data_IF_112313108554
#
_entry.id   IF_112313108554
#
_cell.length_a   1.000
_cell.length_b   1.000
_cell.length_c   1.000
_cell.angle_alpha   90.00
_cell.angle_beta   90.00
_cell.angle_gamma   90.00
#
_symmetry.space_group_name_H-M   'P 1'
#
loop_
_entity.id
_entity.type
_entity.pdbx_description
1 polymer ?
#
# COMPACT_ATOMS: atom_id res chain seq x y z
N UNK A 1 -38.42 29.90 12.04
CA UNK A 1 -37.07 29.17 11.16
C UNK A 1 -36.77 30.33 9.95
N UNK A 2 -35.22 30.91 11.03
CA UNK A 2 -34.55 31.82 9.82
C UNK A 2 -32.91 31.47 10.63
N UNK A 3 -32.52 31.16 11.49
CA UNK A 3 -31.18 31.79 11.49
C UNK A 3 -30.10 30.02 11.80
N UNK A 4 -30.32 29.53 12.32
CA UNK A 4 -29.87 28.19 12.14
C UNK A 4 -29.81 27.58 10.76
N UNK A 5 -30.92 27.36 10.04
CA UNK A 5 -31.28 26.68 8.39
C UNK A 5 -30.21 27.85 7.79
N UNK A 6 -30.08 29.08 8.17
CA UNK A 6 -29.60 30.53 7.53
C UNK A 6 -27.96 29.90 7.08
N UNK A 7 -27.65 29.87 8.36
CA UNK A 7 -26.27 29.54 8.47
C UNK A 7 -25.53 27.95 8.03
N UNK A 8 -26.42 27.41 8.25
CA UNK A 8 -26.37 25.83 7.40
C UNK A 8 -26.52 26.05 5.96
N UNK A 9 -27.12 26.20 5.76
CA UNK A 9 -26.96 27.19 3.87
C UNK A 9 -25.68 27.63 3.57
N UNK A 10 -25.62 29.45 4.13
CA UNK A 10 -24.57 30.28 4.01
C UNK A 10 -23.33 28.87 4.46
N UNK A 11 -23.28 28.26 5.50
CA UNK A 11 -22.04 27.15 5.16
C UNK A 11 -22.09 25.79 4.36
N UNK A 12 -23.09 25.31 3.77
CA UNK A 12 -23.73 24.60 2.56
C UNK A 12 -22.84 25.16 1.17
N UNK A 13 -23.10 27.17 1.09
CA UNK A 13 -22.81 27.30 0.48
C UNK A 13 -20.93 27.27 0.06
N UNK A 14 -20.61 27.55 1.60
CA UNK A 14 -19.17 28.24 1.31
C UNK A 14 -18.51 27.12 1.38
N UNK A 15 -18.68 25.59 1.30
CA UNK A 15 -18.03 24.03 1.11
C UNK A 15 -19.05 23.33 0.22
N UNK A 16 -18.62 23.86 -0.73
CA UNK A 16 -19.54 22.88 -2.03
C UNK A 16 -18.85 21.67 -2.17
N UNK A 17 -19.48 20.18 -1.42
CA UNK A 17 -19.01 19.02 -1.34
C UNK A 17 -19.26 18.71 -2.83
N UNK A 18 -20.04 19.87 -3.84
CA UNK A 18 -21.13 19.78 -4.64
C UNK A 18 -20.64 20.46 -6.19
N UNK A 19 -19.57 21.08 -5.87
CA UNK A 19 -19.38 21.39 -7.27
C UNK A 19 -18.12 21.43 -7.69
N UNK A 20 -17.18 20.75 -7.30
CA UNK A 20 -16.08 20.68 -8.39
C UNK A 20 -15.90 18.84 -8.58
N UNK A 21 -16.45 17.77 -7.90
CA UNK A 21 -16.92 16.62 -8.59
C UNK A 21 -18.35 16.43 -9.44
N UNK A 22 -18.98 17.70 -9.80
CA UNK A 22 -19.86 17.37 -10.89
C UNK A 22 -19.67 17.30 -12.12
N UNK A 23 -18.26 17.15 -11.88
CA UNK A 23 -17.26 16.61 -13.84
C UNK A 23 -16.80 15.44 -13.61
N UNK A 24 -16.35 14.93 -12.32
CA UNK A 24 -15.77 13.77 -12.27
C UNK A 24 -16.36 12.62 -11.48
N UNK A 25 -15.63 11.56 -12.78
CA UNK A 25 -16.47 10.28 -12.70
C UNK A 25 -15.60 9.27 -11.42
N UNK A 26 -16.47 9.09 -10.67
CA UNK A 26 -16.04 8.48 -8.96
C UNK A 26 -16.00 6.63 -9.56
N UNK A 27 -15.23 5.87 -9.24
CA UNK A 27 -15.68 4.58 -9.42
C UNK A 27 -15.43 3.77 -7.73
N UNK A 28 -16.10 3.06 -6.92
CA UNK A 28 -16.13 2.28 -5.95
C UNK A 28 -15.53 1.02 -6.47
N UNK A 29 -14.27 0.41 -6.03
CA UNK A 29 -13.38 -0.40 -6.11
C UNK A 29 -13.98 -1.24 -4.74
N UNK A 30 -14.55 -2.30 -5.03
CA UNK A 30 -14.89 -3.76 -3.79
C UNK A 30 -14.19 -4.91 -3.88
N UNK A 31 -12.89 -5.32 -4.07
CA UNK A 31 -12.55 -6.84 -3.63
C UNK A 31 -13.19 -7.58 -2.61
N UNK A 32 -13.82 -8.37 -3.26
CA UNK A 32 -14.38 -9.52 -2.69
C UNK A 32 -13.52 -10.77 -2.54
N UNK A 33 -14.07 -11.75 -1.60
CA UNK A 33 -13.99 -13.43 -1.53
C UNK A 33 -14.22 -14.00 -0.48
N UNK A 34 -15.86 -14.14 -0.70
CA UNK A 34 -16.49 -14.88 0.27
C UNK A 34 -16.95 -14.07 1.06
N UNK A 35 -17.49 -13.25 0.66
CA UNK A 35 -18.54 -11.45 1.30
C UNK A 35 -19.97 -11.94 1.19
N UNK A 36 -20.82 -12.55 1.08
CA UNK A 36 -22.29 -12.64 0.76
C UNK A 36 -23.05 -11.87 1.69
N UNK A 37 -22.78 -12.39 3.17
CA UNK A 37 -23.62 -11.40 3.91
C UNK A 37 -23.10 -9.90 4.36
N UNK A 38 -22.07 -9.50 3.91
CA UNK A 38 -21.41 -8.45 3.81
C UNK A 38 -21.85 -7.23 2.74
N UNK A 39 -21.60 -7.70 1.37
CA UNK A 39 -21.45 -6.93 0.71
C UNK A 39 -22.57 -6.30 -0.50
N UNK A 40 -24.21 -7.04 0.42
CA UNK A 40 -24.94 -6.08 -0.20
C UNK A 40 -25.31 -4.59 1.01
N UNK A 41 -25.46 -4.76 1.68
CA UNK A 41 -25.20 -3.46 2.88
C UNK A 41 -24.02 -2.72 2.58
N UNK A 42 -22.52 -3.17 2.21
CA UNK A 42 -21.36 -1.96 1.73
C UNK A 42 -22.03 -1.32 0.59
N UNK A 43 -22.59 -1.98 -0.47
CA UNK A 43 -23.48 -1.45 -1.55
C UNK A 43 -24.09 -0.19 -1.60
N UNK A 44 -25.38 -0.68 -0.95
CA UNK A 44 -25.87 0.15 -0.25
C UNK A 44 -26.16 1.62 0.38
N UNK A 45 -25.11 1.38 1.43
CA UNK A 45 -23.90 2.58 2.04
C UNK A 45 -23.34 3.38 1.50
N UNK A 46 -22.32 2.75 0.39
CA UNK A 46 -21.85 3.77 -0.58
C UNK A 46 -22.50 4.34 -1.59
N UNK A 47 -23.75 3.54 -1.95
CA UNK A 47 -24.38 4.50 -2.98
C UNK A 47 -25.53 5.85 -2.13
N UNK A 48 -25.92 5.36 -0.94
CA UNK A 48 -26.01 6.63 -0.06
C UNK A 48 -25.27 7.79 0.47
N UNK A 49 -23.58 7.42 0.69
CA UNK A 49 -22.34 8.51 0.34
C UNK A 49 -22.48 8.90 -0.81
N UNK A 50 -22.07 8.39 -1.74
CA UNK A 50 -21.99 8.43 -3.11
C UNK A 50 -22.87 8.39 -4.59
N UNK A 51 -23.92 9.04 -4.39
CA UNK A 51 -24.83 8.85 -5.07
C UNK A 51 -24.67 8.93 -6.75
N UNK A 52 -23.94 9.13 -7.47
CA UNK A 52 -23.25 9.56 -8.57
C UNK A 52 -22.33 8.74 -8.91
N UNK A 53 -21.76 7.74 -8.12
CA UNK A 53 -20.71 6.87 -8.10
C UNK A 53 -20.80 5.75 -8.70
N UNK A 54 -19.80 5.05 -9.98
CA UNK A 54 -19.93 3.57 -10.21
C UNK A 54 -19.74 2.62 -8.93
N UNK A 55 -20.30 1.43 -8.70
CA UNK A 55 -19.73 0.73 -7.97
C UNK A 55 -19.43 -0.37 -8.49
N UNK A 56 -18.20 -0.74 -8.48
CA UNK A 56 -17.58 -1.99 -8.96
C UNK A 56 -17.12 -3.30 -8.21
N UNK A 57 -17.67 -4.45 -8.01
CA UNK A 57 -17.20 -5.53 -7.18
C UNK A 57 -16.51 -6.46 -8.02
N UNK A 58 -15.27 -6.99 -7.25
CA UNK A 58 -14.49 -7.99 -8.55
C UNK A 58 -14.84 -8.75 -7.29
N UNK A 59 -15.26 -9.93 -7.44
CA UNK A 59 -15.26 -11.64 -7.05
C UNK A 59 -14.56 -12.19 -7.51
N UNK A 60 -13.43 -12.61 -6.16
CA UNK A 60 -12.00 -13.12 -6.67
C UNK A 60 -12.11 -14.19 -6.06
N UNK A 61 -12.94 -15.70 -7.04
CA UNK A 61 -13.08 -16.88 -7.37
C UNK A 61 -13.80 -16.90 -5.67
N UNK A 62 -14.95 -16.44 -5.58
CA UNK A 62 -15.65 -16.83 -3.88
C UNK A 62 -16.51 -18.18 -4.44
N UNK A 63 -16.50 -18.74 -3.16
CA UNK A 63 -17.19 -20.25 -3.39
C UNK A 63 -19.06 -19.97 -2.34
N UNK A 64 -18.97 -18.53 -2.39
CA UNK A 64 -20.38 -17.98 -1.82
C UNK A 64 -21.32 -17.48 -2.74
N UNK A 65 -21.97 -17.04 -2.43
CA UNK A 65 -23.12 -16.30 -3.16
C UNK A 65 -23.00 -14.96 -3.32
N UNK A 66 -21.64 -13.85 -3.31
CA UNK A 66 -20.73 -12.87 -3.35
C UNK A 66 -21.45 -12.40 -4.24
N UNK A 67 -20.97 -12.77 -5.48
CA UNK A 67 -20.71 -12.33 -7.19
C UNK A 67 -22.67 -11.81 -6.71
N UNK A 68 -23.71 -12.89 -6.58
CA UNK A 68 -25.33 -12.94 -6.85
C UNK A 68 -25.34 -11.71 -6.17
N UNK A 69 -25.01 -11.57 -5.08
CA UNK A 69 -25.82 -10.77 -3.89
C UNK A 69 -25.02 -9.27 -3.82
N UNK A 70 -23.62 -9.19 -4.78
CA UNK A 70 -23.46 -8.01 -5.04
C UNK A 70 -23.81 -7.21 -6.33
N UNK A 71 -24.45 -8.36 -7.42
CA UNK A 71 -25.47 -8.30 -8.25
C UNK A 71 -27.01 -7.32 -8.36
N UNK A 72 -27.46 -8.15 -6.96
CA UNK A 72 -28.75 -7.98 -7.39
C UNK A 72 -28.68 -6.48 -6.16
N UNK A 73 -27.81 -6.31 -5.22
CA UNK A 73 -27.56 -5.20 -5.03
C UNK A 73 -26.92 -4.02 -5.96
N UNK A 74 -26.75 -4.35 -7.04
CA UNK A 74 -26.80 -3.64 -8.70
C UNK A 74 -25.49 -3.11 -8.37
N UNK A 75 -24.68 -3.69 -7.95
CA UNK A 75 -22.62 -2.91 -8.68
C UNK A 75 -22.58 -4.00 -9.91
N UNK A 76 -21.99 -3.54 -10.50
CA UNK A 76 -21.33 -3.92 -11.69
C UNK A 76 -19.92 -4.85 -11.19
N UNK A 77 -20.54 -6.23 -11.22
CA UNK A 77 -19.82 -7.30 -11.04
C UNK A 77 -18.64 -7.98 -12.09
N UNK A 78 -17.62 -7.97 -11.55
CA UNK A 78 -16.79 -8.83 -12.65
C UNK A 78 -15.71 -10.31 -11.99
N UNK A 79 -15.20 -10.60 -12.49
CA UNK A 79 -14.33 -11.94 -11.83
C UNK A 79 -12.95 -12.12 -11.91
N UNK A 80 -12.53 -12.39 -10.97
CA UNK A 80 -10.86 -12.30 -10.77
C UNK A 80 -10.31 -14.05 -10.32
N UNK A 81 -10.12 -14.66 -11.17
CA UNK A 81 -9.78 -16.33 -10.75
C UNK A 81 -8.13 -16.33 -10.11
N UNK A 82 -7.74 -15.21 -10.65
CA UNK A 82 -6.21 -15.67 -9.82
C UNK A 82 -6.50 -15.07 -7.92
N UNK A 83 -6.64 -16.05 -6.89
CA UNK A 83 -6.80 -15.48 -5.68
C UNK A 83 -5.82 -14.45 -5.15
N UNK A 84 -6.23 -13.35 -4.05
CA UNK A 84 -5.83 -12.65 -3.74
C UNK A 84 -5.95 -11.07 -3.92
N UNK A 85 -5.59 -10.29 -3.22
CA UNK A 85 -6.18 -8.96 -3.14
C UNK A 85 -5.75 -8.23 -4.21
N UNK A 86 -3.95 -8.11 -4.06
CA UNK A 86 -3.31 -7.67 -5.14
C UNK A 86 -3.78 -8.09 -6.25
N UNK A 87 -3.39 -9.21 -7.24
CA UNK A 87 -4.21 -9.65 -8.26
C UNK A 87 -5.54 -8.84 -8.62
N UNK A 88 -6.86 -8.71 -7.48
CA UNK A 88 -8.46 -8.20 -7.61
C UNK A 88 -7.58 -6.41 -7.92
N UNK A 89 -6.71 -6.10 -7.16
CA UNK A 89 -6.73 -4.81 -7.16
C UNK A 89 -6.06 -4.16 -8.60
N UNK A 90 -4.99 -5.04 -8.91
CA UNK A 90 -4.57 -5.14 -10.23
C UNK A 90 -5.42 -4.59 -11.70
N UNK A 91 -6.55 -5.88 -11.58
CA UNK A 91 -7.21 -5.73 -12.36
C UNK A 91 -8.36 -4.47 -12.65
N UNK A 92 -8.57 -4.73 -11.33
CA UNK A 92 -9.70 -3.14 -10.77
C UNK A 92 -8.64 -1.64 -11.56
N UNK A 93 -7.80 -1.72 -11.21
CA UNK A 93 -7.12 -0.62 -12.02
C UNK A 93 -6.64 -0.62 -13.18
N UNK A 94 -6.65 -1.70 -13.75
CA UNK A 94 -6.48 -1.93 -15.25
C UNK A 94 -7.41 -1.68 -16.23
N UNK A 95 -8.89 -2.19 -15.64
CA UNK A 95 -9.92 -2.37 -16.60
C UNK A 95 -10.99 -1.45 -16.10
N UNK A 96 -11.02 -0.21 -15.05
CA UNK A 96 -11.66 0.73 -14.67
C UNK A 96 -11.23 1.76 -15.12
N UNK A 97 -11.88 2.67 -16.03
CA UNK A 97 -11.18 4.23 -16.11
C UNK A 97 -12.77 5.12 -15.47
N UNK A 98 -11.50 6.02 -14.35
CA UNK A 98 -12.47 6.70 -13.84
C UNK A 98 -11.65 8.28 -13.36
N UNK A 99 -11.75 9.02 -12.70
CA UNK A 99 -11.01 10.20 -12.20
C UNK A 99 -10.55 9.99 -10.97
N UNK A 100 -11.64 9.52 -9.97
CA UNK A 100 -11.35 9.58 -9.07
C UNK A 100 -11.80 7.27 -8.25
N UNK A 101 -10.81 6.84 -8.23
CA UNK A 101 -11.07 5.48 -7.33
C UNK A 101 -11.29 5.63 -5.73
N UNK A 102 -12.29 5.09 -5.46
CA UNK A 102 -12.62 4.39 -3.68
C UNK A 102 -12.14 3.36 -3.65
N UNK A 103 -11.04 2.61 -3.31
CA UNK A 103 -10.36 1.31 -3.13
C UNK A 103 -11.14 1.22 -1.38
N UNK A 104 -12.21 0.22 -1.44
CA UNK A 104 -12.54 -0.10 0.02
C UNK A 104 -12.91 -1.97 -0.30
N UNK A 105 -12.42 -2.18 1.51
CA UNK A 105 -13.16 -3.81 1.45
C UNK A 105 -14.53 -3.77 1.47
N UNK A 106 -15.05 -5.39 1.03
CA UNK A 106 -16.10 -5.81 0.89
C UNK A 106 -16.71 -6.08 2.03
N UNK A 107 -15.98 -6.41 3.27
CA UNK A 107 -16.40 -6.74 4.31
C UNK A 107 -17.33 -6.00 5.56
N UNK A 108 -17.72 -5.16 5.27
CA UNK A 108 -18.24 -3.95 5.88
C UNK A 108 -17.89 -3.32 6.91
N UNK A 109 -16.45 -3.36 7.35
CA UNK A 109 -14.77 -2.61 8.01
C UNK A 109 -15.42 -1.55 7.92
N UNK A 110 -15.06 -0.67 7.35
CA UNK A 110 -15.05 0.75 6.94
C UNK A 110 -16.35 1.57 6.84
N UNK A 111 -16.21 2.65 7.55
CA UNK A 111 -17.49 3.97 8.05
C UNK A 111 -17.47 4.57 5.82
N UNK A 112 -18.50 3.91 5.37
CA UNK A 112 -18.44 4.32 3.38
C UNK A 112 -18.86 5.75 3.54
N UNK A 113 -19.74 6.16 4.80
CA UNK A 113 -20.16 7.55 5.22
C UNK A 113 -18.78 8.94 4.94
N UNK A 114 -17.62 8.66 5.02
CA UNK A 114 -16.37 8.71 4.79
C UNK A 114 -15.78 9.34 3.51
N UNK A 115 -16.58 8.47 2.76
CA UNK A 115 -15.76 8.72 1.51
C UNK A 115 -16.08 9.81 0.46
N UNK A 116 -16.91 10.64 1.04
CA UNK A 116 -17.29 12.33 0.58
C UNK A 116 -16.00 12.82 1.00
N UNK A 117 -15.98 12.75 2.65
CA UNK A 117 -14.40 13.60 2.87
C UNK A 117 -13.39 13.33 2.35
N UNK A 118 -13.06 11.89 1.99
CA UNK A 118 -11.75 11.35 1.83
C UNK A 118 -11.67 11.87 0.13
N UNK A 119 -12.45 11.89 -0.37
CA UNK A 119 -12.95 12.52 -1.76
C UNK A 119 -12.36 14.38 -1.97
N UNK A 120 -13.18 14.44 -1.02
CA UNK A 120 -12.87 16.12 -0.75
C UNK A 120 -11.18 16.80 -0.47
N UNK A 121 -10.98 15.82 0.42
CA UNK A 121 -9.17 16.42 0.59
C UNK A 121 -8.54 15.87 -0.53
N UNK A 122 -8.90 14.71 -1.19
CA UNK A 122 -8.34 14.37 -2.67
C UNK A 122 -7.81 15.62 -3.36
N UNK A 123 -9.47 16.37 -3.89
CA UNK A 123 -9.60 17.04 -5.04
C UNK A 123 -8.78 18.92 -3.95
N UNK A 124 -9.55 19.04 -3.06
CA UNK A 124 -9.06 20.07 -2.30
C UNK A 124 -7.51 20.29 -2.11
N UNK A 125 -7.13 19.77 -1.91
CA UNK A 125 -5.64 19.24 -1.54
C UNK A 125 -4.54 19.09 -3.08
N UNK A 126 -5.36 18.49 -4.14
CA UNK A 126 -4.63 18.72 -5.50
C UNK A 126 -3.69 17.12 -5.23
N UNK A 127 -4.23 16.24 -4.03
CA UNK A 127 -4.02 14.73 -3.96
C UNK A 127 -3.89 13.91 -4.77
N UNK A 128 -2.93 12.78 -4.88
CA UNK A 128 -2.77 11.64 -5.55
C UNK A 128 -3.86 10.29 -4.32
N UNK A 129 -3.28 10.70 -3.61
CA UNK A 129 -3.85 9.42 -2.97
C UNK A 129 -4.17 10.02 -1.11
N UNK A 130 -5.31 9.92 -1.03
CA UNK A 130 -5.92 9.92 0.40
C UNK A 130 -6.42 8.60 1.30
N UNK A 131 -5.64 8.33 2.17
CA UNK A 131 -5.75 6.97 3.12
C UNK A 131 -6.81 7.28 4.55
N UNK A 132 -7.66 6.22 4.30
CA UNK A 132 -8.90 6.65 5.94
C UNK A 132 -8.01 5.56 6.75
N UNK A 133 -7.34 5.99 7.96
CA UNK A 133 -6.50 5.51 8.73
C UNK A 133 -7.79 5.00 9.82
N UNK A 134 -7.08 3.67 10.15
CA UNK A 134 -8.04 3.24 11.47
C UNK A 134 -7.74 3.97 12.78
N UNK A 135 -8.58 4.70 13.23
CA UNK A 135 -8.53 5.40 14.32
C UNK A 135 -8.60 4.47 15.84
N UNK A 136 -7.73 4.19 16.87
CA UNK A 136 -7.53 3.59 17.81
C UNK A 136 -9.04 3.26 18.93
N UNK A 137 -10.18 2.76 18.12
CA UNK A 137 -11.41 2.83 18.61
C UNK A 137 -11.72 1.69 19.52
N UNK A 138 -11.56 2.08 20.91
CA UNK A 138 -12.09 1.11 21.92
C UNK A 138 -11.55 -0.36 22.04
N UNK A 139 -10.48 -0.29 23.23
CA UNK A 139 -9.96 -1.72 23.71
C UNK A 139 -10.57 -3.02 23.49
N UNK A 140 -11.70 -3.46 22.78
CA UNK A 140 -12.46 -4.47 22.44
C UNK A 140 -12.83 -5.09 21.35
N UNK A 141 -12.39 -4.04 20.48
CA UNK A 141 -12.86 -4.52 18.99
C UNK A 141 -11.48 -5.23 18.50
N UNK A 142 -10.25 -4.49 19.23
CA UNK A 142 -9.00 -4.97 18.37
C UNK A 142 -7.87 -6.07 19.38
N UNK A 143 -7.91 -7.28 18.99
CA UNK A 143 -7.25 -7.78 19.24
C UNK A 143 -5.58 -7.88 19.47
N UNK A 144 -5.44 -7.47 20.51
CA UNK A 144 -4.15 -6.77 21.00
C UNK A 144 -2.99 -7.01 20.47
N UNK A 145 -2.61 -8.00 19.37
CA UNK A 145 -1.64 -8.70 18.88
C UNK A 145 -1.55 -7.65 17.20
N UNK A 146 -2.68 -7.04 16.58
CA UNK A 146 -2.85 -6.36 15.82
C UNK A 146 -2.15 -5.24 15.57
N UNK A 147 -2.42 -4.51 16.17
CA UNK A 147 -1.75 -2.71 16.99
C UNK A 147 -0.29 -3.24 16.59
N UNK A 148 0.07 -4.00 17.86
CA UNK A 148 1.40 -4.18 17.73
C UNK A 148 2.46 -4.41 16.28
N UNK A 149 1.58 -5.51 15.44
CA UNK A 149 1.98 -5.99 13.89
C UNK A 149 1.89 -4.22 13.52
N UNK A 150 1.02 -3.90 13.18
CA UNK A 150 0.88 -2.63 12.19
C UNK A 150 1.77 -1.13 12.78
N UNK A 151 2.12 -1.17 14.32
CA UNK A 151 3.10 -0.61 14.72
C UNK A 151 4.15 -0.93 13.85
N UNK A 152 4.93 -2.13 14.20
CA UNK A 152 5.85 -2.88 13.61
C UNK A 152 5.79 -2.35 12.36
N UNK A 153 5.03 -2.85 10.94
CA UNK A 153 5.19 -2.58 9.78
C UNK A 153 5.76 -1.43 9.87
N UNK A 154 4.42 -0.46 10.28
CA UNK A 154 4.78 1.10 10.30
C UNK A 154 6.35 1.47 10.45
N UNK A 155 6.54 1.26 11.50
CA UNK A 155 8.09 1.82 11.59
C UNK A 155 9.22 0.59 10.97
N UNK A 156 8.79 -0.04 10.45
CA UNK A 156 10.31 -0.47 9.28
C UNK A 156 10.11 0.27 8.25
N UNK A 157 8.26 0.29 7.49
CA UNK A 157 8.82 1.33 6.19
C UNK A 157 9.03 2.50 6.19
N UNK A 158 8.92 3.29 7.47
CA UNK A 158 9.31 4.52 8.34
C UNK A 158 10.65 4.61 7.85
N UNK A 159 11.64 3.58 8.78
CA UNK A 159 12.84 3.63 8.60
C UNK A 159 13.50 3.24 6.85
N UNK A 160 13.28 2.11 6.55
CA UNK A 160 13.58 2.40 5.01
C UNK A 160 13.06 3.08 3.93
N UNK A 161 12.25 3.61 4.08
CA UNK A 161 11.42 4.30 3.02
C UNK A 161 11.12 5.94 3.10
N UNK A 162 11.28 5.87 4.25
CA UNK A 162 10.70 7.39 5.16
C UNK A 162 9.21 7.50 5.52
N UNK A 163 9.15 8.80 6.03
CA UNK A 163 8.25 9.19 7.11
C UNK A 163 7.11 9.31 6.33
N UNK A 164 5.37 9.07 5.66
CA UNK A 164 4.62 10.01 5.56
C UNK A 164 3.09 9.05 5.77
N UNK A 165 2.85 7.82 6.05
CA UNK A 165 2.09 7.10 6.66
C UNK A 165 2.31 6.43 8.15
N UNK A 166 0.95 6.84 9.11
CA UNK A 166 0.57 6.35 10.41
C UNK A 166 -0.28 5.10 10.31
N UNK A 167 -0.74 4.09 9.13
CA UNK A 167 -1.55 3.28 9.16
C UNK A 167 -1.15 2.79 7.65
N UNK A 168 0.12 1.87 6.92
CA UNK A 168 0.35 1.47 5.82
C UNK A 168 -1.07 0.22 5.55
N UNK A 169 -0.85 -0.08 6.47
CA UNK A 169 -2.04 -1.37 5.76
C UNK A 169 -3.60 -1.07 6.17
N UNK A 170 -4.12 0.22 5.93
CA UNK A 170 -5.31 0.80 5.74
C UNK A 170 -5.74 0.16 4.16
N UNK A 171 -6.97 -0.71 3.99
CA UNK A 171 -7.56 -0.74 3.07
C UNK A 171 -8.32 -0.14 2.09
N UNK A 172 -8.69 1.49 3.09
CA UNK A 172 -9.76 2.40 2.20
C UNK A 172 -8.73 3.38 2.09
N UNK A 173 -8.68 3.91 0.64
CA UNK A 173 -8.39 4.39 0.13
C UNK A 173 -8.84 5.42 -0.76
N UNK A 174 -8.70 6.63 -1.10
CA UNK A 174 -8.91 7.36 -2.88
C UNK A 174 -7.73 7.54 -3.29
N UNK A 175 -8.06 6.89 -4.55
CA UNK A 175 -7.18 7.26 -5.56
C UNK A 175 -7.04 8.24 -6.63
N UNK A 176 -6.41 8.98 -7.01
CA UNK A 176 -6.70 10.18 -8.17
C UNK A 176 -6.39 8.95 -9.48
N UNK A 177 -7.01 9.25 -10.59
CA UNK A 177 -6.55 8.70 -11.81
C UNK A 177 -5.01 8.66 -12.39
N UNK A 178 -4.32 9.72 -12.42
CA UNK A 178 -3.32 10.02 -12.37
C UNK A 178 -2.03 8.79 -11.46
N UNK A 179 -2.58 8.09 -10.00
CA UNK A 179 -1.93 7.67 -9.53
C UNK A 179 -2.30 5.95 -9.79
N UNK A 180 -3.83 6.18 -10.02
CA UNK A 180 -4.10 4.53 -10.55
C UNK A 180 -3.39 4.25 -11.64
N UNK A 181 -3.53 5.00 -12.53
CA UNK A 181 -2.94 4.52 -14.06
C UNK A 181 -1.45 4.47 -14.17
N UNK A 182 -0.88 5.05 -13.36
CA UNK A 182 0.64 4.99 -13.02
C UNK A 182 0.86 4.12 -12.46
N UNK A 183 0.48 3.20 -11.52
CA UNK A 183 0.81 2.18 -10.47
C UNK A 183 0.93 0.86 -11.26
N UNK A 184 2.15 0.26 -10.98
CA UNK A 184 2.12 -0.77 -11.70
C UNK A 184 2.34 -2.35 -10.29
N UNK A 185 0.92 -2.28 -10.50
CA UNK A 185 0.70 -3.20 -9.11
C UNK A 185 1.69 -4.76 -9.08
N UNK A 186 2.50 -4.77 -8.29
CA UNK A 186 3.09 -6.34 -8.49
C UNK A 186 3.00 -7.35 -7.56
N UNK A 187 2.10 -7.07 -6.57
CA UNK A 187 2.30 -7.61 -5.61
C UNK A 187 0.49 -8.25 -5.76
N UNK A 188 0.23 -9.79 -5.26
CA UNK A 188 -0.49 -10.50 -5.36
C UNK A 188 -1.93 -11.16 -4.34
N UNK A 189 -1.22 -10.33 -2.82
CA UNK A 189 -2.01 -10.74 -2.08
C UNK A 189 -2.42 -9.40 -0.91
N UNK A 190 -2.79 -9.38 0.25
CA UNK A 190 -2.43 -8.28 1.11
C UNK A 190 -1.11 -7.17 1.14
N UNK A 191 -0.16 -7.39 0.51
CA UNK A 191 0.84 -6.72 0.58
C UNK A 191 0.46 -5.65 -0.55
N UNK A 192 -0.49 -5.30 -0.85
CA UNK A 192 -1.13 -4.28 -2.45
C UNK A 192 -0.81 -3.09 -1.31
N UNK A 193 -1.24 -2.89 -0.03
CA UNK A 193 -1.80 -1.72 0.78
C UNK A 193 -0.34 -1.09 1.27
N UNK A 194 0.92 -1.62 1.36
CA UNK A 194 1.92 -1.60 1.69
C UNK A 194 2.75 -1.35 0.62
N UNK A 195 2.55 -2.26 -0.57
CA UNK A 195 3.26 -1.49 -2.02
C UNK A 195 2.39 -0.50 -2.57
N UNK A 196 1.28 0.08 -2.43
CA UNK A 196 0.34 1.26 -2.46
C UNK A 196 1.68 2.80 -1.90
N UNK A 197 1.46 2.19 -0.25
CA UNK A 197 2.32 3.48 0.40
C UNK A 197 3.28 3.68 0.08
N UNK A 198 4.34 2.61 -0.50
CA UNK A 198 5.89 2.47 -0.59
C UNK A 198 5.94 2.93 -1.91
N UNK A 199 5.05 3.22 -2.90
CA UNK A 199 4.81 3.49 -4.30
C UNK A 199 4.91 4.74 -4.41
N UNK A 200 3.97 5.60 -3.10
CA UNK A 200 3.92 6.94 -3.15
C UNK A 200 5.26 7.92 -2.43
N UNK A 201 5.81 6.69 -1.46
CA UNK A 201 7.38 7.29 -0.93
C UNK A 201 8.06 7.60 -1.74
N UNK A 202 8.35 6.68 -2.43
CA UNK A 202 9.43 6.80 -3.67
C UNK A 202 9.45 7.53 -4.82
N UNK A 203 7.82 7.80 -4.84
CA UNK A 203 8.37 8.82 -6.49
C UNK A 203 8.03 10.00 -5.83
N UNK A 204 7.57 10.74 -4.05
CA UNK A 204 7.33 11.97 -3.74
C UNK A 204 5.74 12.44 -3.73
N UNK A 205 4.77 11.33 -4.17
CA UNK A 205 3.37 11.84 -4.61
C UNK A 205 2.93 12.31 -3.29
N UNK A 206 1.24 13.19 -3.95
CA UNK A 206 1.13 13.87 -2.67
C UNK A 206 0.10 13.24 -2.24
N UNK A 207 0.10 12.79 -1.03
CA UNK A 207 -1.05 12.01 0.04
C UNK A 207 -1.14 12.92 0.99
N UNK A 208 -2.19 12.37 2.01
CA UNK A 208 -2.90 12.81 3.05
C UNK A 208 -3.30 11.36 4.00
N UNK A 209 -3.51 11.83 5.19
CA UNK A 209 -4.23 10.43 6.31
C UNK A 209 -5.43 11.56 6.86
N UNK A 210 -6.29 10.73 6.98
CA UNK A 210 -7.50 11.09 7.26
C UNK A 210 -7.94 10.39 8.47
N UNK A 211 -8.15 10.15 9.76
CA UNK A 211 -8.20 9.45 10.98
C UNK A 211 -10.01 9.54 10.94
N UNK A 212 -10.28 7.82 10.69
CA UNK A 212 -11.57 7.51 10.58
C UNK A 212 -11.80 6.54 12.04
N UNK A 213 -13.38 6.63 12.45
CA UNK A 213 -13.80 5.73 13.34
C UNK A 213 -14.22 4.45 12.60
N UNK A 214 -12.94 3.46 12.75
CA UNK A 214 -13.37 1.97 12.72
C UNK A 214 -14.23 1.30 13.24
N UNK A 215 -15.01 0.55 12.19
CA UNK A 215 -16.53 0.08 12.86
C UNK A 215 -15.82 -1.71 13.33
N UNK A 216 -16.64 -2.20 14.35
CA UNK A 216 -16.60 -3.97 15.16
C UNK A 216 -17.59 -4.24 13.71
N UNK A 217 -16.52 -5.24 13.01
CA UNK A 217 -17.10 -6.60 11.82
C UNK A 217 -18.44 -6.94 12.75
N UNK A 218 -19.83 -7.44 11.73
CA UNK A 218 -20.61 -7.91 11.99
C UNK A 218 -20.21 -9.44 12.18
N UNK A 219 -20.72 -9.81 13.25
CA UNK A 219 -20.77 -11.08 14.19
C UNK A 219 -20.94 -12.45 12.93
N UNK A 220 -19.65 -13.05 12.91
CA UNK A 220 -19.67 -13.89 12.28
C UNK A 220 -19.03 -14.01 10.86
N UNK A 221 -18.35 -12.57 10.74
CA UNK A 221 -17.31 -12.71 9.59
C UNK A 221 -15.40 -13.24 10.65
N UNK A 222 -14.96 -14.27 10.04
CA UNK A 222 -14.15 -14.71 10.08
C UNK A 222 -12.76 -14.04 9.62
N UNK A 223 -11.40 -13.58 10.71
CA UNK A 223 -10.99 -12.57 9.69
C UNK A 223 -9.89 -13.95 9.21
N UNK A 224 -9.73 -13.58 7.75
CA UNK A 224 -8.80 -14.46 7.39
C UNK A 224 -7.36 -14.55 7.12
N UNK A 225 -6.95 -13.62 8.18
CA UNK A 225 -5.50 -13.00 8.02
C UNK A 225 -5.04 -13.83 8.93
N UNK A 226 -3.84 -15.43 8.65
CA UNK A 226 -3.52 -15.79 9.23
C UNK A 226 -1.83 -14.83 10.10
N UNK A 227 -2.57 -14.46 10.82
CA UNK A 227 -0.96 -13.31 11.44
C UNK A 227 0.18 -13.64 11.36
N UNK A 228 0.52 -14.20 11.77
CA UNK A 228 2.07 -15.18 11.13
C UNK A 228 2.64 -15.09 10.01
N UNK A 229 1.69 -16.27 9.06
CA UNK A 229 2.07 -16.13 7.81
C UNK A 229 2.15 -14.99 7.12
N UNK A 230 1.11 -14.25 7.00
CA UNK A 230 0.62 -13.02 6.06
C UNK A 230 2.10 -12.14 6.71
N UNK A 231 1.75 -12.19 8.21
CA UNK A 231 3.27 -10.68 8.21
C UNK A 231 4.55 -11.09 8.19
N UNK A 232 5.11 -12.56 8.18
CA UNK A 232 6.07 -12.92 7.34
C UNK A 232 6.03 -12.87 5.67
N UNK A 233 5.10 -12.61 5.23
CA UNK A 233 4.64 -12.43 3.90
C UNK A 233 4.76 -10.97 3.57
N UNK A 234 4.14 -10.23 4.24
CA UNK A 234 4.32 -8.97 4.34
C UNK A 234 5.87 -8.06 4.95
N UNK A 235 6.82 -8.85 5.65
CA UNK A 235 7.83 -8.43 5.69
C UNK A 235 8.98 -8.75 4.33
N UNK A 236 8.78 -10.14 3.81
CA UNK A 236 9.36 -10.34 3.09
C UNK A 236 9.34 -9.74 1.78
N UNK A 237 8.02 -9.16 1.40
CA UNK A 237 7.49 -7.70 0.60
C UNK A 237 8.37 -6.89 0.61
N UNK A 238 8.60 -5.93 1.90
CA UNK A 238 8.79 -4.93 2.38
C UNK A 238 10.50 -5.43 1.77
N UNK A 239 11.11 -6.10 2.46
CA UNK A 239 11.99 -6.67 1.58
C UNK A 239 12.98 -6.56 0.99
N UNK A 240 11.82 -7.18 -0.26
CA UNK A 240 12.17 -7.43 -1.97
C UNK A 240 11.60 -5.82 -2.13
N UNK A 241 11.08 -4.86 -1.85
CA UNK A 241 10.45 -3.56 -2.25
C UNK A 241 11.70 -2.11 -1.92
N UNK A 242 12.22 -3.03 -0.59
CA UNK A 242 13.98 -2.44 -0.24
C UNK A 242 14.67 -2.59 -0.99
N UNK A 243 15.22 -3.69 -1.56
CA UNK A 243 16.38 -4.60 -2.45
C UNK A 243 15.69 -4.02 -3.94
N UNK A 244 14.70 -3.80 -4.43
CA UNK A 244 14.20 -3.30 -5.20
C UNK A 244 14.36 -1.80 -6.02
N UNK A 245 14.02 -0.48 -4.78
CA UNK A 245 14.02 0.90 -4.70
C UNK A 245 15.28 1.34 -4.34
N UNK A 246 15.71 0.71 -3.44
CA UNK A 246 17.55 0.96 -2.89
C UNK A 246 18.34 -0.12 -2.91
N UNK A 247 18.43 -0.60 -4.11
CA UNK A 247 19.61 -1.69 -4.26
C UNK A 247 20.61 -1.67 -3.46
N UNK A 248 21.62 -0.22 -4.22
CA UNK A 248 23.07 0.16 -3.67
C UNK A 248 22.89 0.08 -1.82
N UNK A 249 21.63 0.54 -1.15
CA UNK A 249 21.85 0.41 0.11
C UNK A 249 21.94 -1.10 0.62
N UNK A 250 21.04 -2.07 -0.23
CA UNK A 250 20.49 -2.97 0.11
C UNK A 250 21.64 -4.35 0.38
N UNK A 251 22.45 -4.02 -1.22
CA UNK A 251 23.94 -4.53 -1.30
C UNK A 251 24.78 -4.04 -0.75
N UNK A 252 24.84 -2.66 -0.82
CA UNK A 252 26.39 -2.46 -0.46
C UNK A 252 26.40 -2.86 1.43
N UNK A 253 24.99 -2.99 2.00
CA UNK A 253 24.97 -3.05 3.67
C UNK A 253 25.67 -4.35 3.65
N UNK A 254 24.89 -4.77 2.65
CA UNK A 254 25.74 -6.84 2.88
C UNK A 254 27.10 -6.72 2.48
N UNK A 255 27.37 -6.06 1.36
CA UNK A 255 29.11 -5.89 1.59
C UNK A 255 29.95 -5.29 2.03
N UNK A 256 29.40 -4.59 2.90
CA UNK A 256 30.39 -4.07 3.73
C UNK A 256 30.44 -5.07 4.83
N UNK A 257 28.97 -5.69 5.63
CA UNK A 257 28.96 -6.39 6.71
C UNK A 257 29.95 -7.95 6.42
N UNK A 258 29.91 -8.43 5.37
CA UNK A 258 31.01 -9.03 4.46
C UNK A 258 32.21 -9.20 4.56
N UNK A 259 32.59 -7.92 4.52
CA UNK A 259 33.98 -7.22 4.71
C UNK A 259 34.55 -7.07 5.96
N UNK A 260 33.62 -6.79 6.75
CA UNK A 260 34.44 -6.44 7.92
C UNK A 260 34.14 -8.37 8.99
N UNK A 261 33.08 -8.80 8.41
CA UNK A 261 33.31 -10.89 8.85
C UNK A 261 34.88 -10.83 8.47
N UNK A 262 34.94 -10.63 6.83
CA UNK A 262 36.22 -11.32 6.22
C UNK A 262 37.46 -10.20 6.84
N UNK A 263 37.62 -9.17 7.02
CA UNK A 263 38.74 -8.48 8.17
C UNK A 263 38.81 -9.01 9.26
N UNK A 264 37.88 -9.41 9.92
CA UNK A 264 37.90 -9.58 11.35
C UNK A 264 38.29 -11.25 11.68
N UNK A 265 37.94 -12.19 10.45
CA UNK A 265 38.76 -13.49 10.08
C UNK A 265 40.54 -13.22 9.74
N UNK A 266 40.72 -12.49 9.22
CA UNK A 266 41.77 -12.08 8.11
C UNK A 266 42.92 -11.24 9.25
N UNK A 267 42.57 -10.51 10.34
CA UNK A 267 43.22 -9.41 10.94
C UNK A 267 43.89 -10.77 11.88
N UNK A 268 43.61 -11.78 12.43
CA UNK A 268 44.70 -12.73 13.65
C UNK A 268 46.08 -13.41 12.63
N UNK A 269 45.41 -13.94 11.26
CA UNK A 269 46.34 -14.13 10.24
C UNK A 269 46.95 -13.18 9.86
N UNK A 270 47.14 -12.46 9.76
CA UNK A 270 48.11 -11.01 9.02
C UNK A 270 48.82 -10.64 10.55
N UNK A 271 48.48 -10.72 11.99
CA UNK A 271 49.41 -10.58 13.09
C UNK A 271 50.58 -11.74 13.08
N UNK A 272 49.56 -12.84 13.00
CA UNK A 272 50.89 -14.59 13.41
C UNK A 272 51.67 -14.42 11.98
N UNK A 273 51.62 -14.02 10.90
CA UNK A 273 52.36 -13.94 9.61
C UNK A 273 53.60 -12.88 9.84
N UNK A 274 53.21 -11.71 10.63
CA UNK A 274 53.93 -10.89 10.60
C UNK A 274 54.99 -11.08 12.02
N UNK A 275 54.82 -12.21 13.05
CA UNK A 275 55.51 -12.43 14.04
C UNK A 275 56.42 -13.61 13.50
N UNK A 276 55.65 -14.34 12.45
CA UNK A 276 56.18 -15.78 12.31
C UNK A 276 56.63 -16.00 11.08
N UNK A 277 56.84 -15.19 10.24
CA UNK A 277 56.44 -15.32 8.72
C UNK A 277 55.71 -16.67 8.12
N UNK A 278 54.77 -17.00 9.12
CA UNK A 278 54.17 -17.94 8.45
C UNK A 278 52.84 -17.93 8.22
N UNK A 279 51.85 -18.46 7.60
CA UNK A 279 50.64 -18.92 7.72
C UNK A 279 49.92 -19.97 8.29
N UNK A 280 49.89 -20.51 9.17
CA UNK A 280 49.38 -21.66 9.44
C UNK A 280 47.98 -22.23 9.53
N UNK A 281 46.82 -21.53 9.33
CA UNK A 281 45.53 -21.54 9.10
C UNK A 281 45.64 -21.08 7.95
N UNK A 282 45.73 -21.77 6.65
CA UNK A 282 45.42 -21.55 5.30
C UNK A 282 44.18 -21.44 4.91
N UNK A 283 43.10 -22.37 5.77
CA UNK A 283 42.07 -22.49 5.70
C UNK A 283 40.78 -21.01 6.10
N UNK A 284 41.24 -20.67 6.85
CA UNK A 284 40.98 -19.10 7.02
C UNK A 284 41.29 -18.27 6.77
N UNK A 285 42.48 -18.05 5.95
CA UNK A 285 42.93 -16.88 4.93
C UNK A 285 41.74 -17.32 3.80
N UNK A 286 42.02 -18.72 2.98
CA UNK A 286 41.04 -19.02 1.92
C UNK A 286 39.55 -18.49 2.23
N UNK A 287 39.01 -18.53 2.66
CA UNK A 287 37.66 -18.35 4.02
C UNK A 287 37.66 -16.70 3.89
N UNK A 288 38.55 -16.19 4.51
CA UNK A 288 38.82 -14.46 4.20
C UNK A 288 38.56 -14.07 3.35
N UNK A 289 40.21 -14.46 1.95
CA UNK A 289 39.77 -14.00 0.96
C UNK A 289 38.58 -14.20 0.29
N UNK A 290 37.84 -15.15 0.08
CA UNK A 290 36.30 -15.56 -0.32
C UNK A 290 35.35 -14.59 -0.26
N UNK A 291 35.16 -14.55 1.28
CA UNK A 291 33.65 -13.69 1.83
C UNK A 291 34.27 -12.09 1.64
N UNK A 292 36.03 -11.54 1.30
CA UNK A 292 36.42 -10.23 0.77
C UNK A 292 35.57 -10.35 -0.67
N UNK A 293 35.81 -11.16 -1.35
CA UNK A 293 35.84 -11.08 -2.79
C UNK A 293 33.94 -11.18 -3.21
N UNK A 294 33.57 -11.84 -2.36
CA UNK A 294 31.83 -11.60 -2.17
C UNK A 294 31.31 -10.19 -1.91
N UNK A 295 31.69 -9.66 -0.45
CA UNK A 295 31.60 -8.50 -0.29
C UNK A 295 31.77 -7.65 -1.54
N UNK A 296 33.43 -7.14 -2.44
CA UNK A 296 33.08 -6.70 -3.06
C UNK A 296 32.17 -6.84 -4.20
N UNK A 297 32.26 -8.17 -4.76
CA UNK A 297 30.82 -8.22 -5.71
C UNK A 297 29.50 -8.18 -5.12
N UNK A 298 29.11 -8.05 -4.14
CA UNK A 298 28.19 -7.71 -3.61
C UNK A 298 27.49 -6.46 -3.89
N UNK A 299 28.87 -5.37 -3.57
CA UNK A 299 28.58 -3.47 -3.74
C UNK A 299 28.64 -3.43 -5.59
N UNK A 300 29.47 -3.96 -5.92
CA UNK A 300 29.30 -3.76 -7.20
C UNK A 300 27.95 -4.52 -8.20
N UNK A 301 27.20 -5.53 -7.64
CA UNK A 301 26.09 -5.59 -7.55
C UNK A 301 25.10 -5.00 -7.73
N UNK A 302 25.10 -4.27 -6.06
CA UNK A 302 24.32 -3.19 -5.56
C UNK A 302 24.41 -1.78 -6.50
N UNK A 303 25.44 -1.49 -6.80
CA UNK A 303 25.64 -0.33 -8.46
C UNK A 303 25.31 -0.12 -9.47
N UNK A 304 25.10 -1.55 -10.11
CA UNK A 304 24.64 -1.78 -11.44
C UNK A 304 23.04 -2.08 -11.23
N UNK A 305 22.81 -2.40 -10.21
CA UNK A 305 21.18 -2.36 -9.36
C UNK A 305 20.54 -1.13 -9.46
N UNK A 306 21.61 0.03 -8.89
CA UNK A 306 20.78 0.97 -8.91
C UNK A 306 20.80 1.94 -10.14
N UNK A 307 21.64 2.14 -11.07
CA UNK A 307 21.44 2.58 -12.39
C UNK A 307 19.89 1.85 -12.89
N UNK A 308 19.64 0.58 -12.67
CA UNK A 308 18.40 0.05 -13.43
C UNK A 308 17.19 0.70 -12.24
N UNK A 309 17.73 0.67 -11.34
CA UNK A 309 16.39 1.06 -10.21
C UNK A 309 16.48 2.83 -10.94
N UNK A 310 16.73 3.40 -11.15
CA UNK A 310 17.03 4.63 -11.41
C UNK A 310 16.17 4.90 -12.99
N UNK A 311 16.92 4.02 -13.61
CA UNK A 311 15.38 4.44 -14.96
C UNK A 311 14.69 3.96 -14.83
N UNK A 312 13.93 3.12 -14.02
CA UNK A 312 12.85 2.24 -13.82
C UNK A 312 11.92 3.51 -12.98
N UNK A 313 12.51 3.94 -11.80
CA UNK A 313 12.10 5.06 -11.35
C UNK A 313 11.90 6.44 -12.33
N UNK A 314 12.61 7.00 -13.37
CA UNK A 314 12.38 7.93 -14.08
C UNK A 314 11.28 7.76 -15.18
N UNK A 315 11.07 6.27 -15.23
CA UNK A 315 9.81 5.92 -16.15
C UNK A 315 8.66 6.09 -15.63
N UNK A 316 8.46 5.52 -14.51
CA UNK A 316 7.05 5.83 -13.89
C UNK A 316 6.95 7.23 -13.35
N UNK A 317 7.82 8.18 -13.09
CA UNK A 317 7.60 9.17 -13.37
C UNK A 317 7.26 10.25 -14.34
N UNK A 318 7.84 9.67 -15.68
CA UNK A 318 7.45 9.94 -16.93
C UNK A 318 5.70 9.76 -17.09
N UNK A 319 5.71 8.04 -16.75
CA UNK A 319 4.22 7.77 -16.81
C UNK A 319 3.27 8.81 -16.12
N UNK A 320 3.82 8.65 -14.76
CA UNK A 320 2.95 9.86 -14.28
C UNK A 320 2.52 11.41 -14.21
N UNK A 321 3.47 11.88 -15.15
CA UNK A 321 3.59 13.05 -15.75
C UNK A 321 2.42 13.36 -16.89
N UNK A 322 2.52 12.05 -17.46
CA UNK A 322 1.99 12.16 -18.94
C UNK A 322 0.55 12.40 -18.34
N UNK A 323 -0.20 12.21 -17.04
CA UNK A 323 -1.59 12.01 -16.64
C UNK A 323 -1.72 13.26 -16.10
N UNK A 324 -3.17 13.90 -15.95
CA UNK A 324 -3.24 14.83 -15.53
C UNK A 324 -4.14 14.83 -13.74
N UNK A 325 -3.71 16.02 -13.09
CA UNK A 325 -4.06 15.98 -11.65
C UNK A 325 -5.35 16.18 -12.03
N UNK A 326 -5.60 16.28 -10.72
CA UNK A 326 -6.87 16.01 -10.20
C UNK A 326 -7.95 17.06 -10.34
N UNK A 327 -6.49 18.13 -10.35
CA UNK A 327 -7.43 19.90 -10.02
C UNK A 327 -7.36 20.36 -11.41
N UNK A 328 -6.69 19.47 -12.67
CA UNK A 328 -6.40 20.15 -14.01
C UNK A 328 -7.74 19.75 -14.59
N UNK A 329 -8.46 18.56 -14.12
CA UNK A 329 -9.90 18.13 -14.65
C UNK A 329 -11.13 18.79 -14.41
N UNK A 330 -10.92 19.86 -13.66
CA UNK A 330 -12.16 20.47 -13.03
C UNK A 330 -12.06 21.82 -14.24
#
# INVERSE_FOLDING_TARGET
MPKLERIREELEELLPQSSWVKNQSIAVLLPCYNEETAIAGVIKDFRKALPSARIFVYDNNSTDGTAQAASKAGATVRTEIHQGKGNVVRRMLADIDADIYVLADGDATYDTSAAGRLIDALVTGNLDMVVGTRSGGGAEAYRRGHQWGNRFFNRVVEHLFGDGFSDILSGYRVLSRRFAKSFPVTSSGFEIETELCVHALDLKIATAEIELPYGARPEGSESKLRTYRDGARILWTIAMLYKELKPLSFFGAGGIALMFVSLGLGAPLIATFLETGLVPRLPTAILATGIMQLGFLSMGCGLVLESVAQGRREAKRMRYLDLRSVAGQA
#
